data_IF_670601277697
#
_entry.id   IF_670601277697
#
_cell.length_a   1.000
_cell.length_b   1.000
_cell.length_c   1.000
_cell.angle_alpha   90.00
_cell.angle_beta   90.00
_cell.angle_gamma   90.00
#
_symmetry.space_group_name_H-M   'P 1'
#
loop_
_entity.id
_entity.type
_entity.pdbx_description
1 polymer ?
#
# COMPACT_ATOMS: atom_id res chain seq x y z
N UNK A 1 -1.78 0.18 17.99
CA UNK A 1 -0.96 -0.98 16.27
C UNK A 1 -2.46 -1.22 15.45
N UNK A 2 -2.09 -0.91 14.35
CA UNK A 2 -3.16 -1.42 13.21
C UNK A 2 -2.86 -3.04 13.00
N UNK A 3 -3.79 -3.46 12.63
CA UNK A 3 -3.81 -4.86 12.16
C UNK A 3 -3.57 -4.82 10.55
N UNK A 4 -4.29 -4.00 9.94
CA UNK A 4 -4.00 -3.91 8.64
C UNK A 4 -3.81 -2.69 8.26
N UNK A 5 -2.56 -2.08 7.43
CA UNK A 5 -2.74 -0.87 6.50
C UNK A 5 -3.17 -1.17 5.39
N UNK A 6 -3.71 -0.45 4.07
CA UNK A 6 -3.42 -0.14 3.06
C UNK A 6 -3.15 0.52 2.17
N UNK A 7 -2.15 0.36 1.00
CA UNK A 7 -1.58 1.41 0.38
C UNK A 7 -2.02 1.61 -1.16
N UNK A 8 -2.77 2.37 -1.96
CA UNK A 8 -3.14 2.67 -3.02
C UNK A 8 -2.30 3.53 -3.78
N UNK A 9 -2.07 3.23 -4.77
CA UNK A 9 -0.72 3.76 -5.19
C UNK A 9 1.04 3.19 -4.78
N UNK A 10 1.91 2.69 -5.11
CA UNK A 10 3.61 2.25 -4.73
C UNK A 10 4.25 2.95 -5.36
N UNK A 11 4.17 4.36 -5.89
CA UNK A 11 5.35 5.05 -6.40
C UNK A 11 6.00 5.23 -5.07
N UNK A 12 6.52 6.66 -5.60
CA UNK A 12 7.33 7.33 -4.44
C UNK A 12 7.16 7.55 -2.89
N UNK A 13 6.07 8.16 -3.35
CA UNK A 13 4.96 8.60 -1.83
C UNK A 13 4.43 7.31 -1.00
N UNK A 14 4.28 6.66 -1.63
CA UNK A 14 3.12 5.41 -1.52
C UNK A 14 4.01 4.09 -0.43
N UNK A 15 5.39 3.92 -1.85
CA UNK A 15 6.58 3.03 -1.33
C UNK A 15 7.49 3.43 0.03
N UNK A 16 7.46 4.86 0.11
CA UNK A 16 7.64 5.73 1.36
C UNK A 16 7.31 5.47 2.53
N UNK A 17 5.93 5.52 2.63
CA UNK A 17 4.78 5.20 3.38
C UNK A 17 5.03 3.70 4.17
N UNK A 18 5.14 2.74 2.84
CA UNK A 18 5.24 1.83 3.44
C UNK A 18 6.40 1.50 3.75
N UNK A 19 7.62 1.85 3.63
CA UNK A 19 8.63 1.88 4.39
C UNK A 19 8.94 2.23 5.78
N UNK A 20 7.90 3.64 6.13
CA UNK A 20 7.98 3.96 7.48
C UNK A 20 6.97 3.61 8.32
N UNK A 21 5.74 3.10 7.66
CA UNK A 21 5.12 1.81 8.90
C UNK A 21 5.56 0.80 9.11
N UNK A 22 6.40 0.00 8.30
CA UNK A 22 7.14 -1.43 8.57
C UNK A 22 8.43 -0.83 10.03
N UNK A 23 9.31 0.35 9.38
CA UNK A 23 10.20 0.15 10.33
C UNK A 23 9.63 1.05 11.34
N UNK A 24 8.10 1.74 11.35
CA UNK A 24 7.98 2.25 13.27
C UNK A 24 6.94 1.10 13.64
N UNK A 25 6.85 0.07 12.37
CA UNK A 25 6.11 -1.04 13.17
C UNK A 25 4.54 -0.54 13.54
N UNK A 26 3.87 0.44 13.11
CA UNK A 26 2.78 0.91 12.82
C UNK A 26 1.55 -0.19 12.61
N UNK A 27 1.61 -1.63 11.46
CA UNK A 27 0.75 -2.30 11.62
C UNK A 27 1.43 -3.27 11.27
N UNK A 28 0.73 -4.80 11.69
CA UNK A 28 0.85 -5.85 11.48
C UNK A 28 1.12 -6.71 10.04
N UNK A 29 0.26 -5.80 9.03
CA UNK A 29 0.56 -5.87 7.98
C UNK A 29 -0.18 -5.19 6.85
N UNK A 30 0.96 -4.51 5.88
CA UNK A 30 0.68 -3.67 4.76
C UNK A 30 0.54 -4.17 3.72
N UNK A 31 -1.07 -4.32 3.15
CA UNK A 31 -1.42 -4.61 1.97
C UNK A 31 -1.62 -3.47 1.23
N UNK A 32 -0.43 -3.30 -0.26
CA UNK A 32 -0.20 -2.89 -1.59
C UNK A 32 -0.78 -3.17 -2.66
N UNK A 33 -1.52 -2.25 -3.25
CA UNK A 33 -2.21 -2.01 -4.83
C UNK A 33 -1.68 -1.11 -5.70
N UNK A 34 -1.23 -1.25 -6.63
CA UNK A 34 -0.66 -0.73 -7.65
C UNK A 34 -1.26 -1.12 -9.09
N UNK A 35 -2.03 0.06 -10.31
CA UNK A 35 -2.36 -0.33 -11.47
C UNK A 35 -1.04 -0.90 -12.58
N UNK A 36 0.10 -0.36 -12.24
CA UNK A 36 1.67 -1.08 -12.39
C UNK A 36 2.41 -1.79 -11.77
N UNK A 37 2.05 -3.39 -12.57
CA UNK A 37 2.62 -4.60 -12.04
C UNK A 37 4.08 -4.18 -11.46
N UNK A 38 4.83 -3.28 -12.42
CA UNK A 38 6.15 -3.30 -11.62
C UNK A 38 6.75 -2.47 -10.70
N UNK A 39 5.75 -1.47 -10.53
CA UNK A 39 5.78 -1.20 -8.82
C UNK A 39 5.29 -2.03 -8.08
N UNK A 40 3.94 -2.47 -8.55
CA UNK A 40 3.87 -3.98 -7.29
C UNK A 40 4.85 -4.77 -6.86
N UNK A 41 5.47 -5.40 -8.16
CA UNK A 41 6.11 -6.39 -7.86
C UNK A 41 7.90 -5.62 -7.20
N UNK A 42 8.40 -4.03 -7.40
CA UNK A 42 9.26 -3.71 -6.91
C UNK A 42 9.26 -3.76 -5.13
N UNK A 43 7.47 -2.85 -4.61
CA UNK A 43 7.13 -2.52 -3.48
C UNK A 43 7.37 -4.54 -2.38
N UNK A 44 6.83 -5.34 -3.40
CA UNK A 44 7.00 -6.44 -2.50
C UNK A 44 8.56 -6.99 -2.58
N UNK A 45 9.24 -7.13 -3.40
CA UNK A 45 10.85 -7.38 -3.59
C UNK A 45 11.65 -6.37 -2.39
N UNK A 46 10.97 -5.18 -2.41
CA UNK A 46 11.97 -3.94 -1.43
C UNK A 46 11.27 -4.11 0.47
N UNK A 47 10.34 -5.05 0.02
CA UNK A 47 9.42 -5.22 1.38
C UNK A 47 9.15 -4.25 1.77
N UNK A 48 8.48 -3.10 1.28
CA UNK A 48 7.96 -1.76 1.42
C UNK A 48 6.45 -2.72 1.69
N UNK A 49 5.77 -3.29 1.53
CA UNK A 49 4.59 -4.02 1.55
C UNK A 49 4.64 -5.55 2.15
N UNK A 50 3.74 -6.16 2.45
CA UNK A 50 3.63 -7.15 2.98
C UNK A 50 2.78 -8.26 1.62
N UNK A 51 2.00 -7.71 1.43
CA UNK A 51 0.86 -8.40 0.47
C UNK A 51 0.52 -7.43 -0.88
N UNK A 52 0.41 -8.08 -1.91
CA UNK A 52 -0.16 -7.39 -3.07
C UNK A 52 -1.12 -7.90 -3.63
N UNK A 53 -2.40 -6.71 -3.61
CA UNK A 53 -3.59 -7.16 -3.82
C UNK A 53 -4.28 -6.81 -5.13
N UNK A 54 -4.93 -7.97 -5.45
CA UNK A 54 -4.87 -8.12 -7.06
C UNK A 54 -6.34 -7.04 -7.32
N UNK A 55 -7.07 -6.50 -6.20
CA UNK A 55 -8.89 -6.01 -6.18
C UNK A 55 -8.45 -4.77 -5.34
N UNK A 56 -9.52 -3.61 -5.03
CA UNK A 56 -9.74 -2.76 -3.92
C UNK A 56 -10.70 -3.24 -3.19
N UNK A 57 -11.59 -4.60 -3.31
CA UNK A 57 -11.78 -5.36 -2.52
C UNK A 57 -11.23 -5.41 -1.37
N UNK A 58 -9.69 -5.99 -1.45
CA UNK A 58 -8.58 -6.49 -0.41
C UNK A 58 -8.60 -5.33 0.78
N UNK A 59 -9.52 -4.09 -0.03
CA UNK A 59 -8.98 -3.31 2.06
C UNK A 59 -10.31 -3.03 2.19
N UNK A 60 -10.79 -3.95 2.57
CA UNK A 60 -12.25 -4.02 3.11
C UNK A 60 -11.86 -4.62 4.48
N UNK A 61 -10.51 -4.96 4.75
CA UNK A 61 -10.18 -5.45 6.28
C UNK A 61 -9.30 -4.65 6.66
N UNK A 62 -8.53 -3.53 6.03
CA UNK A 62 -7.43 -2.49 6.06
C UNK A 62 -8.61 -1.54 7.36
N UNK A 63 -7.75 -1.11 8.63
CA UNK A 63 -8.51 -0.54 9.57
C UNK A 63 -7.94 1.39 8.99
N UNK A 64 -6.77 1.13 8.14
CA UNK A 64 -6.30 2.22 7.43
C UNK A 64 -6.44 1.97 6.17
N UNK A 65 -6.62 3.00 5.33
CA UNK A 65 -6.16 3.05 3.71
C UNK A 65 -5.56 4.56 3.18
N UNK A 66 -4.05 4.44 3.09
CA UNK A 66 -3.40 5.48 2.17
C UNK A 66 -3.84 5.37 1.05
N UNK A 67 -3.87 6.76 -0.32
CA UNK A 67 -4.67 6.70 -0.78
C UNK A 67 -2.97 7.55 -1.91
N UNK A 68 -2.15 7.27 -2.29
CA UNK A 68 -1.45 8.00 -2.97
C UNK A 68 -0.93 7.83 -4.62
N UNK A 69 -1.86 7.89 -5.14
CA UNK A 69 -2.22 8.20 -6.63
C UNK A 69 -2.35 9.40 -6.92
N UNK A 70 -2.16 9.72 -7.79
CA UNK A 70 -2.15 11.12 -8.54
C UNK A 70 -3.97 11.72 -8.24
N UNK A 71 -4.26 12.70 -8.00
CA UNK A 71 -5.68 13.17 -7.75
C UNK A 71 -6.33 13.58 -8.86
N UNK A 72 -6.12 13.69 -10.13
CA UNK A 72 -6.69 12.93 -11.13
C UNK A 72 -7.41 11.51 -11.00
N UNK A 73 -6.93 10.46 -10.62
CA UNK A 73 -7.34 9.41 -10.53
C UNK A 73 -8.35 8.67 -9.20
N UNK A 74 -8.23 9.83 -7.97
CA UNK A 74 -8.64 9.41 -6.50
C UNK A 74 -10.32 9.64 -6.57
N UNK A 75 -10.85 10.60 -7.20
CA UNK A 75 -12.29 10.76 -6.71
C UNK A 75 -13.46 10.79 -8.38
N UNK A 76 -12.78 9.36 -8.93
CA UNK A 76 -13.36 8.76 -10.50
C UNK A 76 -14.50 7.75 -9.36
#
# INVERSE_FOLDING_TARGET
>A
MFNAIGIIGLGLIGGSFGLAIKHNKLSKVVIGFDTNEENLNDALKLELIDIGANSYKSFSICDFVIVSVPPSQTAK
#
